data_IF_731175550561
#
_entry.id   IF_731175550561
#
_cell.length_a   1.000
_cell.length_b   1.000
_cell.length_c   1.000
_cell.angle_alpha   90.00
_cell.angle_beta   90.00
_cell.angle_gamma   90.00
#
_symmetry.space_group_name_H-M   'P 1'
#
loop_
_entity.id
_entity.type
_entity.pdbx_description
1 polymer ?
#
# COMPACT_ATOMS: atom_id res chain seq x y z
N UNK A 1 8.02 7.35 2.23
CA UNK A 1 6.94 8.64 2.13
C UNK A 1 6.11 8.71 3.87
N UNK A 2 5.56 8.15 4.29
CA UNK A 2 4.87 7.61 5.20
C UNK A 2 5.80 8.34 6.63
N UNK A 3 6.76 8.11 7.05
CA UNK A 3 7.32 8.28 8.22
C UNK A 3 8.04 9.55 8.26
N UNK A 4 8.25 10.41 7.19
CA UNK A 4 8.52 11.85 6.61
C UNK A 4 7.34 12.68 7.15
N UNK A 5 6.37 12.35 6.66
CA UNK A 5 5.15 12.81 6.89
C UNK A 5 4.50 12.98 8.24
N UNK A 6 4.47 11.82 9.00
CA UNK A 6 4.05 11.43 9.89
C UNK A 6 5.54 12.65 11.23
N UNK A 7 6.65 12.25 11.01
CA UNK A 7 7.27 12.93 11.50
C UNK A 7 7.16 14.74 11.32
N UNK A 8 6.73 15.14 10.28
CA UNK A 8 6.48 16.38 10.18
C UNK A 8 5.41 17.00 10.91
N UNK A 9 3.77 16.23 10.73
CA UNK A 9 2.92 16.45 11.31
C UNK A 9 3.40 16.34 12.89
N UNK A 10 4.08 15.49 13.15
CA UNK A 10 4.82 14.88 15.03
C UNK A 10 5.14 16.48 15.45
N UNK A 11 5.95 16.85 14.52
CA UNK A 11 6.83 18.12 15.00
C UNK A 11 5.82 18.95 15.08
N UNK A 12 4.91 19.59 14.23
CA UNK A 12 3.75 20.73 14.30
C UNK A 12 3.13 20.68 14.97
N UNK A 13 2.77 19.30 15.82
CA UNK A 13 1.74 19.24 16.87
C UNK A 13 2.58 19.14 18.49
N UNK A 14 3.73 18.65 18.51
CA UNK A 14 4.73 19.16 19.39
C UNK A 14 4.93 20.49 19.75
N UNK A 15 4.79 21.37 18.78
CA UNK A 15 5.31 22.64 18.79
C UNK A 15 4.13 23.37 19.32
N UNK A 16 2.50 23.21 18.91
CA UNK A 16 1.52 23.63 18.67
C UNK A 16 0.89 23.65 20.07
N UNK A 17 0.81 22.25 20.63
CA UNK A 17 0.42 22.23 21.94
C UNK A 17 1.68 21.85 22.93
N UNK A 18 3.06 21.75 22.99
CA UNK A 18 3.76 22.39 24.05
C UNK A 18 3.75 22.56 24.97
N UNK A 19 2.84 23.77 25.34
CA UNK A 19 2.04 24.95 26.17
C UNK A 19 1.18 24.32 26.43
N UNK A 20 -0.04 23.86 26.30
CA UNK A 20 -1.24 23.28 26.09
C UNK A 20 -1.53 22.36 26.89
N UNK A 21 -0.91 20.82 26.87
CA UNK A 21 -1.16 19.73 27.30
C UNK A 21 0.01 18.69 27.69
N UNK A 22 -0.27 18.48 28.79
CA UNK A 22 0.95 17.67 29.42
C UNK A 22 1.87 16.37 28.71
N UNK A 23 0.84 15.70 27.80
CA UNK A 23 0.72 15.07 27.13
C UNK A 23 2.20 15.27 25.86
N UNK A 24 1.97 16.67 25.64
CA UNK A 24 2.89 16.99 24.84
C UNK A 24 3.84 17.83 25.32
N UNK A 25 4.39 17.12 26.30
CA UNK A 25 5.45 17.35 27.27
C UNK A 25 7.12 17.07 26.37
N UNK A 26 6.61 15.64 26.10
CA UNK A 26 8.19 15.19 25.10
C UNK A 26 7.47 14.65 23.91
N UNK A 27 8.71 15.00 23.22
CA UNK A 27 8.29 14.29 21.95
C UNK A 27 7.72 12.79 21.39
N UNK A 28 8.09 12.05 22.85
CA UNK A 28 8.16 10.65 22.33
C UNK A 28 6.22 10.31 23.08
N UNK A 29 5.77 11.10 24.12
CA UNK A 29 4.44 11.20 24.16
C UNK A 29 3.58 11.99 23.47
N UNK A 30 4.15 12.76 22.83
CA UNK A 30 3.50 13.36 21.64
C UNK A 30 3.28 12.03 20.34
N UNK A 31 4.25 11.15 20.26
CA UNK A 31 3.84 10.42 19.45
C UNK A 31 3.64 9.50 19.55
N UNK A 32 3.01 8.91 21.21
CA UNK A 32 2.10 7.82 21.41
C UNK A 32 0.70 9.05 20.93
N UNK A 33 0.48 9.97 21.39
CA UNK A 33 -0.64 10.33 21.25
C UNK A 33 -1.11 10.75 20.02
N UNK A 34 -0.22 11.30 19.05
CA UNK A 34 -0.57 10.94 17.33
C UNK A 34 -1.25 9.67 17.27
N UNK A 35 -0.21 8.42 17.85
CA UNK A 35 -0.80 6.84 17.44
C UNK A 35 -2.06 6.78 18.01
N UNK A 36 -2.54 7.34 19.24
CA UNK A 36 -3.71 7.06 19.62
C UNK A 36 -4.66 7.89 18.88
N UNK A 37 -4.69 9.39 18.70
CA UNK A 37 -5.27 9.88 17.65
C UNK A 37 -5.74 8.92 16.17
N UNK A 38 -4.55 8.15 15.68
CA UNK A 38 -4.57 7.35 14.48
C UNK A 38 -5.32 6.16 14.41
N UNK A 39 -5.44 5.81 16.03
CA UNK A 39 -6.16 4.73 15.84
C UNK A 39 -7.88 5.20 16.64
N UNK A 40 -8.12 6.18 16.48
CA UNK A 40 -9.08 7.29 16.80
C UNK A 40 -9.46 6.81 18.75
N UNK A 41 -8.77 5.82 19.23
CA UNK A 41 -9.18 6.09 20.70
C UNK A 41 -8.61 6.77 21.67
N UNK A 42 -8.14 8.06 21.15
CA UNK A 42 -7.56 9.02 21.68
C UNK A 42 -9.15 10.32 22.71
N UNK A 43 -8.83 10.55 23.91
CA UNK A 43 -9.69 11.36 24.39
C UNK A 43 -9.71 12.70 23.94
N UNK A 44 -10.48 13.26 23.44
CA UNK A 44 -10.67 14.91 22.83
C UNK A 44 -11.31 15.65 24.29
N UNK A 45 -10.98 15.40 25.56
CA UNK A 45 -11.48 16.15 26.24
C UNK A 45 -10.63 17.36 27.08
N UNK A 46 -9.45 16.31 26.89
CA UNK A 46 -8.14 17.24 27.12
C UNK A 46 -7.71 18.39 26.59
N UNK A 47 -8.18 17.93 25.23
CA UNK A 47 -8.08 19.05 24.36
C UNK A 47 -8.66 20.11 23.99
N UNK A 48 -10.14 20.01 24.45
CA UNK A 48 -10.89 20.70 24.48
C UNK A 48 -10.88 21.66 25.90
N UNK A 49 -10.48 21.56 26.76
CA UNK A 49 -10.17 22.38 27.98
C UNK A 49 -8.97 23.12 27.62
N UNK A 50 -8.26 23.05 26.77
CA UNK A 50 -6.85 23.92 26.46
C UNK A 50 -7.10 24.79 25.64
N UNK A 51 -7.87 24.22 24.38
CA UNK A 51 -7.69 25.51 23.56
C UNK A 51 -9.39 25.17 22.70
N UNK A 52 -10.74 25.99 23.18
CA UNK A 52 -12.21 25.44 22.88
C UNK A 52 -12.55 25.49 21.11
N UNK A 53 -12.06 26.00 19.88
CA UNK A 53 -11.72 26.33 19.21
C UNK A 53 -10.49 25.66 18.10
N UNK A 54 -9.37 25.99 18.56
CA UNK A 54 -8.09 25.40 17.71
C UNK A 54 -8.03 24.25 17.75
N UNK A 55 -8.27 23.49 19.20
CA UNK A 55 -8.23 22.17 19.46
C UNK A 55 -8.67 20.83 18.24
N UNK A 56 -10.36 21.34 18.29
CA UNK A 56 -11.46 20.59 17.66
C UNK A 56 -10.71 20.69 16.32
N UNK A 57 -10.51 21.79 15.86
CA UNK A 57 -10.20 22.01 14.23
C UNK A 57 -8.85 21.36 13.70
N UNK A 58 -7.80 21.52 14.47
CA UNK A 58 -6.78 20.55 14.41
C UNK A 58 -6.92 19.11 14.53
N UNK A 59 -7.57 19.02 15.47
CA UNK A 59 -7.84 17.30 15.86
C UNK A 59 -8.39 16.67 14.52
N UNK A 60 -9.66 17.54 13.72
CA UNK A 60 -10.16 17.21 12.87
C UNK A 60 -9.58 17.19 11.38
N UNK A 61 -8.60 18.09 11.18
CA UNK A 61 -7.68 18.35 9.88
C UNK A 61 -6.57 17.01 10.05
N UNK A 62 -6.09 16.53 11.34
CA UNK A 62 -5.13 15.63 11.32
C UNK A 62 -6.17 14.48 10.66
N UNK A 63 -7.05 13.90 11.72
CA UNK A 63 -7.71 12.60 11.55
C UNK A 63 -8.07 12.65 9.96
N UNK A 64 -8.77 13.49 9.15
CA UNK A 64 -8.97 13.49 7.74
C UNK A 64 -7.82 13.30 6.84
N UNK A 65 -7.00 14.03 7.27
CA UNK A 65 -5.38 14.34 6.26
C UNK A 65 -4.81 12.66 6.53
N UNK A 66 -4.68 12.28 8.52
CA UNK A 66 -3.05 11.78 8.28
C UNK A 66 -4.33 10.37 7.94
N UNK A 67 -5.08 10.07 8.36
CA UNK A 67 -5.94 8.63 8.28
C UNK A 67 -6.03 8.39 6.83
N UNK A 68 -6.51 9.49 5.58
CA UNK A 68 -6.42 9.02 4.97
C UNK A 68 -5.34 8.75 3.96
N UNK A 69 -4.37 9.65 4.56
CA UNK A 69 -3.12 9.61 3.35
C UNK A 69 -2.53 8.08 4.35
N UNK A 70 -2.19 7.53 5.12
CA UNK A 70 -2.04 6.36 5.49
C UNK A 70 -2.56 5.16 4.70
N UNK A 71 -4.43 5.41 4.82
CA UNK A 71 -4.49 4.20 4.23
C UNK A 71 -4.63 4.45 2.98
N UNK A 72 -4.99 5.15 2.20
CA UNK A 72 -4.29 5.51 0.72
C UNK A 72 -3.25 4.50 0.32
N UNK A 73 -2.08 4.93 1.32
CA UNK A 73 -0.42 4.58 0.89
C UNK A 73 -0.46 2.87 1.15
N UNK A 74 -1.34 2.57 2.22
CA UNK A 74 -1.25 1.39 2.42
C UNK A 74 -1.56 0.48 1.21
N UNK A 75 -3.09 0.54 0.73
CA UNK A 75 -3.94 0.07 0.16
C UNK A 75 -3.12 0.43 -1.41
N UNK A 76 -2.14 1.44 -1.78
CA UNK A 76 -1.89 1.49 -2.95
C UNK A 76 -0.90 0.50 -3.06
N UNK A 77 0.23 0.63 -1.98
CA UNK A 77 1.21 -0.79 -1.94
C UNK A 77 0.93 -2.00 -2.31
N UNK A 78 0.09 -2.35 -1.31
CA UNK A 78 -0.69 -3.80 -1.70
C UNK A 78 -1.11 -3.94 -2.64
N UNK A 79 -1.77 -3.17 -3.31
CA UNK A 79 -2.39 -3.14 -4.83
C UNK A 79 -1.56 -3.17 -5.91
N UNK A 80 -0.34 -2.81 -5.88
CA UNK A 80 0.61 -2.59 -6.73
C UNK A 80 1.35 -4.00 -6.42
N UNK A 81 1.62 -4.37 -4.90
CA UNK A 81 2.20 -5.73 -5.16
C UNK A 81 0.92 -7.09 -5.68
N UNK A 82 0.02 -6.81 -5.41
CA UNK A 82 -1.00 -7.87 -6.33
C UNK A 82 -0.79 -7.84 -7.67
N UNK A 83 -1.15 -6.53 -8.07
CA UNK A 83 -0.96 -6.31 -9.57
C UNK A 83 0.27 -6.99 -10.55
N UNK A 84 1.28 -6.65 -9.57
CA UNK A 84 2.64 -7.27 -10.07
C UNK A 84 2.66 -8.69 -10.09
N UNK A 85 1.91 -9.20 -8.92
CA UNK A 85 1.64 -11.07 -9.11
C UNK A 85 0.93 -11.11 -10.07
N UNK A 86 -0.07 -10.54 -10.34
CA UNK A 86 -1.37 -10.87 -11.28
C UNK A 86 -0.97 -10.46 -13.10
N UNK A 87 0.32 -9.88 -12.97
CA UNK A 87 1.27 -9.86 -14.44
C UNK A 87 1.81 -10.79 -14.44
N UNK A 88 2.88 -11.09 -13.80
CA UNK A 88 3.70 -12.53 -13.53
C UNK A 88 2.83 -13.63 -14.16
N UNK A 89 1.87 -13.79 -13.42
CA UNK A 89 1.22 -14.91 -13.66
C UNK A 89 0.40 -15.12 -14.59
N UNK A 90 -0.04 -13.85 -15.79
CA UNK A 90 -0.47 -13.48 -17.22
C UNK A 90 0.48 -14.04 -17.56
N UNK A 91 1.65 -13.26 -17.62
CA UNK A 91 2.95 -13.70 -18.49
C UNK A 91 3.19 -15.27 -18.78
N UNK A 92 3.50 -15.86 -17.65
CA UNK A 92 3.46 -17.11 -17.47
C UNK A 92 2.77 -17.78 -18.57
N UNK A 93 1.40 -17.42 -18.02
CA UNK A 93 0.52 -18.30 -18.95
C UNK A 93 0.62 -17.69 -20.63
N UNK A 94 1.01 -16.81 -21.25
CA UNK A 94 1.52 -16.35 -22.17
C UNK A 94 2.79 -17.04 -23.17
N UNK A 95 3.48 -17.53 -21.95
CA UNK A 95 4.72 -17.94 -22.41
C UNK A 95 4.69 -19.74 -22.29
N UNK A 96 3.68 -20.05 -21.38
CA UNK A 96 3.15 -21.96 -21.92
C UNK A 96 2.29 -22.11 -23.17
N UNK A 97 1.44 -20.76 -23.24
CA UNK A 97 0.76 -21.04 -24.98
C UNK A 97 1.61 -20.70 -26.01
N UNK A 98 2.90 -19.76 -25.88
CA UNK A 98 3.75 -19.89 -27.03
C UNK A 98 4.64 -21.15 -27.08
N UNK A 99 4.60 -21.75 -25.91
CA UNK A 99 5.77 -23.05 -25.79
C UNK A 99 5.14 -24.23 -26.30
N UNK A 100 3.43 -24.54 -25.76
CA UNK A 100 2.57 -25.65 -26.52
C UNK A 100 2.30 -25.41 -28.05
N UNK A 101 2.16 -24.50 -28.35
CA UNK A 101 2.14 -23.28 -30.37
C UNK A 101 3.06 -24.44 -30.80
N UNK A 102 4.19 -24.11 -29.97
CA UNK A 102 5.78 -23.74 -30.66
C UNK A 102 6.48 -25.45 -30.94
N UNK A 103 5.84 -26.45 -30.33
CA UNK A 103 5.48 -27.86 -29.66
C UNK A 103 4.52 -28.53 -30.40
N UNK A 104 3.12 -28.29 -30.64
CA UNK A 104 2.23 -28.43 -31.78
C UNK A 104 3.01 -28.39 -33.25
N UNK A 105 3.50 -27.64 -33.37
CA UNK A 105 4.08 -27.10 -34.96
C UNK A 105 5.23 -28.23 -34.89
N UNK A 106 6.15 -28.27 -33.81
CA UNK A 106 7.55 -29.53 -34.12
C UNK A 106 6.49 -31.07 -34.39
N UNK A 107 5.60 -31.19 -33.60
CA UNK A 107 5.03 -32.59 -33.72
C UNK A 107 4.35 -32.77 -34.95
N UNK A 108 3.41 -32.05 -35.50
CA UNK A 108 3.14 -31.67 -36.80
C UNK A 108 4.06 -31.71 -38.00
N UNK A 109 4.91 -30.88 -37.66
CA UNK A 109 6.22 -31.15 -39.13
C UNK A 109 6.85 -33.18 -39.39
N UNK A 110 7.00 -33.13 -37.86
CA UNK A 110 7.91 -34.61 -37.70
C UNK A 110 6.77 -35.72 -38.43
N UNK A 111 5.52 -35.23 -37.81
CA UNK A 111 4.87 -36.65 -37.98
C UNK A 111 4.40 -36.54 -39.50
N UNK A 112 4.07 -35.38 -40.05
CA UNK A 112 3.78 -35.25 -41.40
C UNK A 112 5.59 -36.00 -42.49
N UNK A 113 5.97 -35.70 -42.14
CA UNK A 113 7.81 -36.21 -42.48
C UNK A 113 7.71 -37.90 -42.35
N UNK A 114 7.41 -38.26 -41.02
CA UNK A 114 6.88 -39.41 -41.21
C UNK A 114 6.21 -40.32 -41.46
N UNK A 115 4.83 -39.58 -42.10
CA UNK A 115 3.72 -40.18 -42.47
C UNK A 115 3.64 -40.30 -44.14
N UNK A 116 4.51 -39.48 -44.62
CA UNK A 116 4.99 -39.74 -46.26
C UNK A 116 6.15 -40.25 -46.11
N UNK A 117 6.71 -40.40 -45.17
CA UNK A 117 7.91 -41.35 -45.40
C UNK A 117 7.44 -42.85 -45.38
N UNK A 118 6.87 -43.04 -44.81
CA UNK A 118 5.84 -44.43 -44.78
C UNK A 118 4.74 -45.06 -45.57
N UNK A 119 4.30 -43.91 -46.51
CA UNK A 119 3.48 -43.88 -47.87
C UNK A 119 4.18 -43.94 -49.03
N UNK A 120 5.60 -43.67 -49.07
CA UNK A 120 6.20 -43.45 -50.29
C UNK A 120 7.25 -44.79 -50.17
N UNK A 121 7.44 -45.81 -49.32
CA UNK A 121 8.07 -47.08 -49.17
C UNK A 121 7.23 -48.20 -48.96
N UNK A 122 6.16 -48.49 -49.79
CA UNK A 122 5.37 -49.16 -50.11
C UNK A 122 5.96 -49.24 -51.52
#
# INVERSE_FOLDING_TARGET
>A
MFAIIFIAFLMLYYFQFCSAIWECSSLLHTAQMLFELLLLKFDATQIKEAAPVLGPLYFTFFIIFVVFICINMFVSIVNDNFRRIQIDLMNVHSDYHGLLHSLRRKVEKVFGKLFYKIEFSE
#
